data_IF_628960801933
#
_entry.id   IF_628960801933
#
_cell.length_a   1.000
_cell.length_b   1.000
_cell.length_c   1.000
_cell.angle_alpha   90.00
_cell.angle_beta   90.00
_cell.angle_gamma   90.00
#
_symmetry.space_group_name_H-M   'P 1'
#
loop_
_entity.id
_entity.type
_entity.pdbx_description
1 polymer ?
#
# COMPACT_ATOMS: atom_id res chain seq x y z
N UNK A 1 -56.33 30.76 -29.13
CA UNK A 1 -54.85 30.65 -29.54
C UNK A 1 -54.59 28.95 -29.14
N UNK A 2 -54.79 27.93 -30.65
CA UNK A 2 -54.21 26.99 -29.71
C UNK A 2 -52.94 26.70 -29.56
N UNK A 3 -51.87 26.29 -28.19
CA UNK A 3 -50.52 26.07 -28.21
C UNK A 3 -50.24 24.84 -29.02
N UNK A 4 -49.22 25.24 -29.99
CA UNK A 4 -48.55 24.28 -30.82
C UNK A 4 -47.96 22.79 -29.54
N UNK A 5 -48.16 21.78 -30.62
CA UNK A 5 -47.37 20.86 -29.92
C UNK A 5 -45.99 20.93 -29.92
N UNK A 6 -45.64 20.28 -28.62
CA UNK A 6 -44.03 20.76 -28.67
C UNK A 6 -43.56 19.31 -28.83
N UNK A 7 -42.45 19.19 -29.52
CA UNK A 7 -41.47 18.04 -30.20
C UNK A 7 -41.05 17.64 -28.49
N UNK A 8 -40.73 15.89 -28.52
CA UNK A 8 -40.34 15.65 -27.39
C UNK A 8 -38.34 15.64 -27.47
N UNK A 9 -38.21 15.66 -26.57
CA UNK A 9 -36.56 15.90 -26.50
C UNK A 9 -36.27 14.15 -26.28
N UNK A 10 -37.07 13.63 -26.10
CA UNK A 10 -36.83 11.97 -26.25
C UNK A 10 -36.21 11.47 -27.46
N UNK A 11 -35.19 10.40 -27.32
CA UNK A 11 -34.31 10.17 -28.70
C UNK A 11 -34.97 8.81 -28.61
N UNK A 12 -35.51 8.03 -29.41
CA UNK A 12 -35.47 6.56 -29.83
C UNK A 12 -34.17 6.20 -30.04
N UNK A 13 -33.64 4.70 -29.13
CA UNK A 13 -33.11 4.04 -29.08
C UNK A 13 -32.34 3.75 -31.19
N UNK A 14 -33.25 3.64 -31.86
CA UNK A 14 -32.59 3.04 -33.24
C UNK A 14 -31.89 4.74 -33.47
N UNK A 15 -32.44 6.13 -33.48
CA UNK A 15 -31.56 6.83 -34.10
C UNK A 15 -30.58 7.36 -32.81
N UNK A 16 -30.66 7.09 -31.57
CA UNK A 16 -29.47 6.93 -31.10
C UNK A 16 -28.10 6.46 -31.53
N UNK A 17 -28.17 4.95 -31.94
CA UNK A 17 -27.15 3.86 -32.34
C UNK A 17 -26.98 3.91 -33.96
N UNK A 18 -27.53 5.13 -34.64
CA UNK A 18 -27.54 5.58 -35.79
C UNK A 18 -26.97 6.51 -35.42
N UNK A 19 -26.60 7.43 -34.91
CA UNK A 19 -25.78 8.90 -34.91
C UNK A 19 -24.81 8.36 -34.27
N UNK A 20 -24.59 7.55 -33.57
CA UNK A 20 -23.30 6.60 -33.19
C UNK A 20 -22.47 6.02 -34.07
N UNK A 21 -23.52 4.93 -34.81
CA UNK A 21 -22.93 4.91 -36.03
C UNK A 21 -22.26 5.87 -36.99
N UNK A 22 -22.81 6.73 -37.55
CA UNK A 22 -22.11 8.08 -38.09
C UNK A 22 -21.30 8.38 -37.45
N UNK A 23 -21.06 9.04 -36.54
CA UNK A 23 -19.73 9.40 -35.25
C UNK A 23 -19.01 8.46 -36.04
N UNK A 24 -18.78 7.62 -35.57
CA UNK A 24 -17.57 6.31 -35.69
C UNK A 24 -17.03 6.45 -36.73
N UNK A 25 -18.13 5.73 -38.28
CA UNK A 25 -17.69 6.02 -39.53
C UNK A 25 -16.99 7.55 -39.85
N UNK A 26 -17.07 8.74 -39.26
CA UNK A 26 -17.08 9.82 -39.77
C UNK A 26 -15.40 10.15 -38.91
N UNK A 27 -15.18 9.38 -37.90
CA UNK A 27 -14.02 9.31 -37.22
C UNK A 27 -13.09 8.67 -37.99
N UNK A 28 -13.36 7.49 -39.05
CA UNK A 28 -12.84 6.71 -39.29
C UNK A 28 -11.95 7.23 -40.65
N UNK A 29 -13.51 7.92 -41.41
CA UNK A 29 -12.98 8.42 -42.57
C UNK A 29 -12.08 9.65 -42.38
N UNK A 30 -12.15 10.76 -41.45
CA UNK A 30 -10.97 11.45 -40.74
C UNK A 30 -9.67 11.02 -40.43
N UNK A 31 -9.65 9.69 -40.04
CA UNK A 31 -8.27 9.22 -39.84
C UNK A 31 -7.38 9.04 -40.70
N UNK A 32 -8.17 7.99 -41.69
CA UNK A 32 -7.81 7.40 -43.20
C UNK A 32 -6.98 8.44 -43.97
N UNK A 33 -7.77 10.19 -44.13
CA UNK A 33 -7.47 10.96 -44.58
C UNK A 33 -6.68 12.06 -43.86
N UNK A 34 -6.51 11.81 -42.70
CA UNK A 34 -5.54 12.35 -42.07
C UNK A 34 -3.97 11.71 -42.48
N UNK A 35 -4.08 9.93 -42.49
CA UNK A 35 -2.91 9.47 -42.90
C UNK A 35 -2.77 9.64 -44.08
N UNK A 36 -3.64 9.38 -45.25
CA UNK A 36 -3.48 10.27 -46.43
C UNK A 36 -3.16 11.55 -46.98
N UNK A 37 -2.90 12.40 -46.36
CA UNK A 37 -2.96 13.75 -46.46
C UNK A 37 -1.64 14.16 -45.83
N UNK A 38 -0.78 12.93 -45.21
CA UNK A 38 0.43 13.14 -45.32
C UNK A 38 1.37 14.24 -44.29
N UNK A 39 0.03 14.93 -43.14
CA UNK A 39 0.35 15.72 -41.91
C UNK A 39 1.07 15.19 -41.03
N UNK A 40 1.88 14.45 -41.04
CA UNK A 40 2.75 14.13 -39.70
C UNK A 40 2.31 15.18 -38.77
N UNK A 41 1.82 14.91 -37.49
CA UNK A 41 1.58 16.18 -36.60
C UNK A 41 2.84 16.77 -36.69
N UNK A 42 3.28 18.00 -37.11
CA UNK A 42 4.08 19.16 -36.73
C UNK A 42 4.07 19.48 -35.65
N UNK A 43 4.75 19.30 -34.76
CA UNK A 43 5.29 19.70 -33.31
C UNK A 43 4.59 21.38 -33.13
N UNK A 44 3.76 21.48 -32.73
CA UNK A 44 3.08 22.30 -32.40
C UNK A 44 4.32 23.48 -31.96
N UNK A 45 4.76 24.49 -32.94
CA UNK A 45 5.61 25.64 -31.71
C UNK A 45 4.91 26.28 -30.49
N UNK A 46 5.62 26.02 -29.43
CA UNK A 46 5.52 26.75 -28.43
C UNK A 46 5.37 28.54 -28.37
N UNK A 47 4.22 28.58 -27.54
CA UNK A 47 4.37 30.42 -27.83
C UNK A 47 4.93 31.19 -27.18
N UNK A 48 5.89 29.95 -26.43
CA UNK A 48 6.99 30.71 -25.70
C UNK A 48 6.73 31.58 -24.56
N UNK A 49 7.54 32.18 -23.69
CA UNK A 49 7.30 33.11 -22.90
C UNK A 49 6.18 34.53 -23.07
N UNK A 50 5.52 34.92 -22.79
CA UNK A 50 4.65 36.14 -23.36
C UNK A 50 6.16 37.53 -22.80
N UNK A 51 5.95 38.89 -23.61
CA UNK A 51 7.33 39.67 -23.27
C UNK A 51 6.50 40.41 -22.02
N UNK A 52 4.97 40.24 -21.51
CA UNK A 52 4.48 40.74 -20.47
C UNK A 52 5.01 40.32 -19.35
N UNK A 53 5.26 39.47 -19.19
CA UNK A 53 5.85 38.73 -18.02
C UNK A 53 7.20 39.37 -16.93
N UNK A 54 6.83 40.30 -16.08
CA UNK A 54 7.73 40.34 -15.25
C UNK A 54 9.26 40.06 -15.02
N UNK A 55 9.11 38.61 -14.80
CA UNK A 55 10.57 37.47 -14.42
C UNK A 55 10.66 37.03 -15.34
N UNK A 56 10.78 37.53 -16.85
CA UNK A 56 11.18 37.22 -18.33
C UNK A 56 12.76 36.54 -17.79
N UNK A 57 13.71 37.60 -18.11
CA UNK A 57 15.03 37.46 -17.90
C UNK A 57 15.49 36.48 -17.09
N UNK A 58 14.45 36.16 -15.58
CA UNK A 58 15.06 35.23 -14.82
C UNK A 58 14.81 34.10 -15.28
N UNK A 59 13.97 33.79 -15.98
CA UNK A 59 13.00 32.37 -16.49
C UNK A 59 13.75 31.62 -17.57
N UNK A 60 14.21 32.62 -18.10
CA UNK A 60 15.08 32.38 -19.31
C UNK A 60 16.40 31.79 -18.97
N UNK A 61 16.96 32.64 -18.06
CA UNK A 61 18.26 32.45 -17.32
C UNK A 61 18.28 31.01 -16.58
N UNK A 62 17.31 30.49 -15.61
CA UNK A 62 16.50 29.50 -15.32
C UNK A 62 16.66 28.51 -16.56
N UNK A 63 15.99 28.41 -17.45
CA UNK A 63 15.75 27.63 -18.61
C UNK A 63 16.89 26.91 -18.79
N UNK A 64 17.64 28.09 -19.73
CA UNK A 64 19.47 28.20 -19.40
C UNK A 64 20.12 27.41 -18.66
N UNK A 65 20.06 27.10 -17.19
CA UNK A 65 21.05 26.57 -16.79
C UNK A 65 20.75 25.12 -16.82
N UNK A 66 18.89 24.68 -16.47
CA UNK A 66 18.39 23.48 -16.62
C UNK A 66 18.31 23.00 -18.01
N UNK A 67 18.93 23.72 -18.92
CA UNK A 67 19.51 22.94 -20.28
C UNK A 67 20.57 22.40 -20.26
N UNK A 68 21.50 23.70 -19.84
CA UNK A 68 23.29 22.76 -19.38
C UNK A 68 22.88 21.67 -18.62
N UNK A 69 22.37 21.90 -17.25
CA UNK A 69 22.88 20.66 -16.78
C UNK A 69 22.07 19.63 -16.99
N UNK A 70 21.29 19.57 -17.68
CA UNK A 70 20.68 18.47 -18.65
C UNK A 70 21.70 17.83 -19.81
N UNK A 71 22.16 18.29 -20.21
CA UNK A 71 23.54 18.31 -21.40
C UNK A 71 24.21 17.20 -21.12
N UNK A 72 24.92 18.56 -19.76
CA UNK A 72 26.15 17.49 -19.03
C UNK A 72 25.65 16.47 -18.57
N UNK A 73 24.36 16.19 -17.89
CA UNK A 73 24.16 15.04 -17.46
C UNK A 73 23.91 13.99 -18.14
N UNK A 74 23.21 14.70 -19.82
CA UNK A 74 23.52 13.39 -21.06
C UNK A 74 25.21 13.12 -20.94
N UNK A 75 25.85 14.35 -21.32
CA UNK A 75 27.16 13.57 -21.67
C UNK A 75 27.58 12.63 -20.69
N UNK A 76 27.48 12.74 -19.31
CA UNK A 76 28.01 11.69 -18.34
C UNK A 76 27.18 10.65 -18.60
N UNK A 77 26.17 10.75 -18.68
CA UNK A 77 25.27 9.12 -18.86
C UNK A 77 25.90 8.62 -20.25
N UNK A 78 26.14 9.29 -21.26
CA UNK A 78 27.12 8.78 -22.48
C UNK A 78 28.65 8.25 -21.98
N UNK A 79 29.30 8.80 -21.71
CA UNK A 79 30.46 8.52 -20.97
C UNK A 79 30.66 7.63 -20.11
N UNK A 80 29.86 7.48 -19.19
CA UNK A 80 29.31 6.14 -18.16
C UNK A 80 28.78 5.15 -19.07
N UNK A 81 27.84 5.02 -20.14
CA UNK A 81 27.66 3.80 -21.08
C UNK A 81 28.91 3.51 -22.22
N UNK A 82 29.62 4.45 -22.30
CA UNK A 82 30.66 4.27 -22.92
C UNK A 82 32.13 3.27 -22.16
N UNK A 83 32.37 3.68 -21.25
CA UNK A 83 33.20 2.87 -20.01
C UNK A 83 32.44 1.26 -19.75
N UNK A 84 30.99 1.68 -19.55
CA UNK A 84 30.90 0.33 -19.05
C UNK A 84 30.88 -0.69 -20.44
N UNK A 85 30.73 -0.24 -21.79
CA UNK A 85 30.60 -0.93 -22.88
C UNK A 85 32.19 -1.22 -23.26
N UNK A 86 33.12 -0.41 -22.86
CA UNK A 86 34.71 -1.02 -22.92
C UNK A 86 35.25 -1.76 -21.76
N UNK A 87 34.26 -1.77 -20.44
CA UNK A 87 34.30 -2.76 -19.39
C UNK A 87 34.22 -3.68 -19.92
N UNK A 88 33.11 -4.17 -20.67
CA UNK A 88 32.61 -5.40 -20.99
C UNK A 88 33.54 -6.05 -22.33
N UNK A 89 33.93 -5.46 -22.95
CA UNK A 89 35.65 -5.67 -23.71
C UNK A 89 36.54 -6.55 -23.46
N UNK A 90 36.80 -6.13 -22.46
CA UNK A 90 37.78 -6.86 -21.49
C UNK A 90 37.77 -8.23 -20.92
N UNK A 91 38.17 -9.34 -21.35
CA UNK A 91 37.92 -10.59 -21.22
C UNK A 91 38.31 -10.68 -19.32
N UNK A 92 39.43 -10.20 -18.69
CA UNK A 92 39.78 -10.18 -17.44
C UNK A 92 38.60 -9.21 -16.75
N UNK A 93 37.84 -8.89 -16.77
CA UNK A 93 36.96 -7.37 -16.16
C UNK A 93 35.52 -8.48 -16.38
N UNK A 94 34.85 -9.15 -17.23
CA UNK A 94 34.29 -9.89 -17.23
C UNK A 94 34.42 -10.81 -16.57
N UNK A 95 35.42 -11.77 -16.57
CA UNK A 95 35.71 -12.91 -15.52
C UNK A 95 35.55 -12.07 -14.13
N UNK A 96 36.05 -11.31 -13.82
CA UNK A 96 36.14 -10.58 -12.50
C UNK A 96 34.39 -10.40 -11.80
N UNK A 97 33.83 -10.02 -12.92
CA UNK A 97 32.50 -10.02 -12.88
C UNK A 97 31.48 -10.67 -12.74
N UNK A 98 31.86 -11.96 -13.15
CA UNK A 98 31.54 -12.85 -12.97
C UNK A 98 31.41 -13.88 -11.62
N UNK A 99 33.05 -13.72 -10.94
CA UNK A 99 33.27 -13.89 -9.78
C UNK A 99 32.41 -13.18 -8.37
N UNK A 100 32.76 -12.06 -9.04
CA UNK A 100 31.95 -10.87 -8.30
C UNK A 100 30.48 -11.32 -7.84
N UNK A 101 29.82 -11.51 -9.03
CA UNK A 101 27.84 -11.70 -9.59
C UNK A 101 28.25 -12.77 -8.21
N UNK A 102 28.69 -14.03 -9.03
CA UNK A 102 29.07 -15.38 -8.41
C UNK A 102 29.00 -14.87 -7.15
N UNK A 103 29.98 -14.18 -6.07
CA UNK A 103 29.97 -14.48 -4.81
C UNK A 103 29.15 -13.72 -4.29
N UNK A 104 28.40 -12.97 -4.71
CA UNK A 104 27.51 -11.42 -4.26
C UNK A 104 25.96 -12.64 -4.32
N UNK A 105 25.74 -13.47 -5.00
CA UNK A 105 24.76 -14.68 -4.91
C UNK A 105 24.91 -15.47 -4.27
N UNK A 106 26.05 -16.09 -4.30
CA UNK A 106 26.17 -17.17 -2.88
C UNK A 106 26.14 -16.59 -1.20
N UNK A 107 26.47 -15.52 -1.21
CA UNK A 107 26.46 -14.28 -0.09
C UNK A 107 25.20 -14.30 0.36
N UNK A 108 24.09 -14.02 -1.07
CA UNK A 108 22.63 -13.85 -0.85
C UNK A 108 21.96 -15.32 -0.12
N UNK A 109 22.49 -16.14 -1.16
CA UNK A 109 22.51 -17.61 -0.66
C UNK A 109 22.50 -17.75 0.46
N UNK A 110 23.36 -17.51 1.40
CA UNK A 110 23.92 -17.65 2.95
C UNK A 110 23.02 -17.19 3.47
N UNK A 111 22.88 -15.98 3.42
CA UNK A 111 22.04 -15.25 4.14
C UNK A 111 20.68 -15.54 3.85
N UNK A 112 19.71 -16.06 2.76
CA UNK A 112 18.68 -16.52 2.92
C UNK A 112 18.96 -17.90 3.63
N UNK A 113 19.43 -18.62 3.65
CA UNK A 113 19.79 -20.02 3.89
C UNK A 113 19.56 -20.21 5.80
N UNK A 114 20.59 -18.71 6.49
CA UNK A 114 20.66 -18.69 7.23
C UNK A 114 19.15 -18.07 8.03
N UNK A 115 18.09 -17.51 6.69
CA UNK A 115 17.05 -17.55 7.43
C UNK A 115 15.83 -18.59 7.27
N UNK A 116 16.30 -19.70 6.54
CA UNK A 116 15.61 -20.84 5.90
C UNK A 116 15.48 -22.16 7.24
N UNK A 117 16.85 -22.16 8.04
CA UNK A 117 17.13 -22.82 9.00
C UNK A 117 16.66 -23.36 9.98
N UNK A 118 15.60 -22.07 10.15
CA UNK A 118 14.89 -21.98 10.87
C UNK A 118 13.21 -22.06 10.90
N UNK A 119 12.70 -22.49 9.46
CA UNK A 119 11.71 -23.16 9.51
C UNK A 119 11.18 -24.47 7.94
N UNK A 120 10.82 -24.92 8.75
CA UNK A 120 11.26 -27.09 8.27
C UNK A 120 10.58 -26.62 6.44
N UNK A 121 11.05 -27.30 5.69
CA UNK A 121 10.51 -28.68 4.93
C UNK A 121 9.15 -28.18 3.87
N UNK A 122 9.38 -27.56 2.87
CA UNK A 122 8.33 -27.92 1.47
C UNK A 122 8.67 -26.34 0.58
N UNK A 123 9.40 -27.14 -0.70
CA UNK A 123 9.11 -25.96 -1.64
C UNK A 123 8.14 -25.58 -2.43
N UNK A 124 6.86 -26.06 -2.39
CA UNK A 124 5.79 -25.42 -2.84
C UNK A 124 5.39 -24.88 -1.80
N UNK A 125 5.79 -24.23 -0.60
CA UNK A 125 5.15 -23.64 0.22
C UNK A 125 5.66 -22.23 -0.14
N UNK A 126 6.98 -22.49 -0.29
CA UNK A 126 8.20 -20.99 -0.64
C UNK A 126 7.55 -20.20 -1.20
N UNK A 127 6.67 -20.55 -2.72
CA UNK A 127 6.35 -19.88 -3.49
C UNK A 127 5.34 -18.74 -3.22
N UNK A 128 4.44 -19.52 -2.10
CA UNK A 128 3.51 -18.52 -1.21
C UNK A 128 3.72 -17.81 -0.03
N UNK A 129 4.91 -18.42 0.72
CA UNK A 129 5.44 -17.57 1.25
C UNK A 129 5.79 -16.39 0.96
N UNK A 130 6.94 -16.65 -0.09
CA UNK A 130 6.91 -15.19 -0.36
C UNK A 130 6.20 -14.36 -1.36
N UNK A 131 5.13 -14.75 -1.52
CA UNK A 131 4.27 -13.80 -2.30
C UNK A 131 3.60 -13.21 -0.55
N UNK A 132 3.05 -14.14 0.20
CA UNK A 132 2.88 -13.35 1.69
C UNK A 132 3.94 -12.52 2.03
N UNK A 133 4.97 -12.56 2.21
CA UNK A 133 6.28 -11.49 3.14
C UNK A 133 6.05 -10.51 1.88
N UNK A 134 5.98 -10.42 0.48
CA UNK A 134 5.69 -9.36 -0.23
C UNK A 134 4.30 -8.36 0.07
N UNK A 135 3.42 -8.91 0.77
CA UNK A 135 2.50 -8.01 0.68
C UNK A 135 2.31 -7.92 2.34
N UNK A 136 2.37 -8.72 2.93
CA UNK A 136 3.29 -7.92 4.58
C UNK A 136 4.18 -7.03 4.61
N UNK A 137 4.89 -6.89 3.46
CA UNK A 137 5.88 -5.82 3.26
C UNK A 137 5.24 -4.70 3.03
N UNK A 138 4.31 -4.66 2.13
CA UNK A 138 3.52 -3.12 1.80
C UNK A 138 2.55 -3.15 2.81
N UNK A 139 2.12 -3.83 3.84
CA UNK A 139 1.14 -4.17 4.76
C UNK A 139 2.09 -3.00 5.83
N UNK A 140 3.35 -3.57 6.09
CA UNK A 140 3.94 -2.77 7.09
C UNK A 140 4.48 -1.30 6.68
N UNK A 141 4.66 -1.33 5.74
CA UNK A 141 5.06 -0.28 4.63
C UNK A 141 4.03 1.21 4.79
N UNK A 142 2.79 0.72 4.52
CA UNK A 142 2.21 1.85 4.60
C UNK A 142 1.03 1.92 5.97
N UNK A 143 1.57 1.17 7.16
CA UNK A 143 0.84 1.24 8.36
C UNK A 143 1.43 2.23 9.08
N UNK A 144 0.94 3.45 9.99
CA UNK A 144 1.56 3.55 10.95
C UNK A 144 1.61 2.99 12.59
N UNK A 145 0.93 2.22 12.53
CA UNK A 145 0.22 1.25 13.80
C UNK A 145 -0.16 -0.06 13.06
N UNK A 146 0.41 -0.93 13.38
CA UNK A 146 0.22 -2.33 13.38
C UNK A 146 -0.51 -3.25 14.64
N UNK A 147 -1.80 -3.73 14.09
CA UNK A 147 -2.60 -4.43 14.95
C UNK A 147 -1.92 -6.04 15.09
N UNK A 148 -1.36 -6.83 15.88
CA UNK A 148 -0.99 -8.46 16.03
C UNK A 148 -2.50 -8.97 16.48
N UNK A 149 -3.20 -9.79 15.98
CA UNK A 149 -4.74 -10.48 16.53
C UNK A 149 -3.82 -11.87 17.33
N UNK A 150 -4.41 -12.28 18.33
CA UNK A 150 -4.10 -13.07 19.41
C UNK A 150 -5.52 -13.65 19.34
N UNK A 151 -5.65 -15.31 19.44
CA UNK A 151 -6.36 -15.64 20.28
C UNK A 151 -6.50 -15.76 21.11
N UNK A 152 -7.54 -15.80 22.08
CA UNK A 152 -7.72 -15.59 23.67
C UNK A 152 -7.01 -16.96 24.07
N UNK A 153 -7.90 -18.10 23.28
CA UNK A 153 -7.45 -19.22 24.04
C UNK A 153 -6.00 -19.50 24.11
N UNK A 154 -4.93 -19.37 23.30
CA UNK A 154 -3.65 -19.40 23.17
C UNK A 154 -2.50 -18.34 22.45
N UNK A 155 -2.67 -17.28 22.89
CA UNK A 155 -2.15 -16.12 22.31
C UNK A 155 -0.17 -16.09 22.32
N UNK A 156 -0.13 -17.39 22.41
CA UNK A 156 1.43 -17.92 22.51
C UNK A 156 1.80 -18.68 21.26
N UNK A 157 1.07 -19.35 20.80
CA UNK A 157 0.93 -20.15 19.42
C UNK A 157 0.47 -19.30 18.07
N UNK A 158 -0.16 -18.26 18.66
CA UNK A 158 -0.75 -17.15 17.63
C UNK A 158 0.14 -15.92 17.61
N UNK A 159 1.26 -16.28 18.69
CA UNK A 159 2.37 -14.78 17.89
C UNK A 159 3.44 -14.87 17.04
N UNK A 160 3.86 -14.32 16.46
CA UNK A 160 5.01 -14.26 15.74
C UNK A 160 6.34 -13.29 15.91
N UNK A 161 7.08 -13.92 16.84
CA UNK A 161 8.09 -13.26 17.07
C UNK A 161 8.97 -12.54 15.49
N UNK A 162 8.72 -13.21 14.79
CA UNK A 162 9.67 -12.53 13.34
C UNK A 162 8.67 -11.30 12.59
N UNK A 163 7.73 -11.63 12.82
CA UNK A 163 6.98 -10.58 12.48
C UNK A 163 6.94 -9.30 12.90
N UNK A 164 6.76 -9.31 14.85
CA UNK A 164 7.15 -8.35 15.66
C UNK A 164 8.49 -7.62 15.59
N UNK A 165 9.79 -7.91 15.21
CA UNK A 165 10.87 -8.10 15.05
C UNK A 165 10.85 -7.20 13.79
N UNK A 166 10.14 -7.70 12.62
CA UNK A 166 10.24 -6.79 11.09
C UNK A 166 9.50 -5.68 11.13
N UNK A 167 8.35 -5.72 12.09
CA UNK A 167 7.34 -4.46 12.49
C UNK A 167 8.22 -3.08 13.19
N UNK A 168 9.06 -3.50 14.30
CA UNK A 168 9.96 -2.93 14.96
C UNK A 168 11.67 -2.54 14.16
N UNK A 169 11.84 -3.13 13.12
CA UNK A 169 12.90 -3.02 12.49
C UNK A 169 12.55 -2.05 11.07
N UNK A 170 11.49 -2.07 10.77
CA UNK A 170 11.16 -0.94 9.67
C UNK A 170 11.14 0.41 10.47
N UNK A 171 11.29 0.56 11.57
CA UNK A 171 11.16 2.15 12.11
C UNK A 171 10.66 2.47 13.21
N UNK A 172 11.37 3.17 14.41
CA UNK A 172 10.94 3.85 15.54
C UNK A 172 9.78 4.17 15.53
N UNK A 173 9.21 5.21 14.49
CA UNK A 173 7.92 5.80 14.42
C UNK A 173 6.74 4.64 14.16
N UNK A 174 6.72 3.44 14.21
CA UNK A 174 6.02 2.36 13.71
C UNK A 174 5.41 2.07 15.21
N UNK A 175 4.59 1.57 15.86
CA UNK A 175 3.80 1.24 16.74
C UNK A 175 3.19 -0.12 16.53
N UNK A 176 3.25 -1.41 17.17
CA UNK A 176 2.92 -2.41 17.70
C UNK A 176 1.59 -2.45 18.38
N UNK A 177 0.40 -3.18 18.34
CA UNK A 177 -0.49 -3.43 19.38
C UNK A 177 -1.09 -4.19 19.08
N UNK A 178 -0.96 -5.44 20.53
CA UNK A 178 -1.67 -6.68 20.43
C UNK A 178 -3.16 -6.65 20.78
N UNK A 179 -4.21 -7.52 20.13
CA UNK A 179 -5.61 -7.52 19.62
C UNK A 179 -6.11 -8.80 20.53
N UNK A 180 -6.20 -9.39 21.51
CA UNK A 180 -6.22 -10.29 22.09
C UNK A 180 -7.88 -10.47 21.89
N UNK A 181 -7.87 -11.69 20.79
CA UNK A 181 -9.38 -11.63 20.11
C UNK A 181 -10.44 -12.51 21.01
N UNK A 182 -11.43 -13.15 20.56
CA UNK A 182 -12.31 -14.55 21.55
C UNK A 182 -12.12 -14.58 23.28
N UNK A 183 -12.20 -13.32 23.72
CA UNK A 183 -12.34 -13.29 24.90
C UNK A 183 -13.57 -13.85 25.71
N UNK A 184 -14.67 -13.76 24.97
CA UNK A 184 -15.53 -14.91 25.64
C UNK A 184 -15.57 -16.30 25.74
N UNK A 185 -14.75 -16.79 25.11
CA UNK A 185 -14.60 -18.38 25.40
C UNK A 185 -13.34 -18.51 26.45
N UNK A 186 -13.22 -17.52 26.89
CA UNK A 186 -12.40 -18.04 28.06
C UNK A 186 -12.63 -17.22 29.59
N UNK A 187 -12.12 -17.85 30.54
CA UNK A 187 -12.34 -17.24 31.67
C UNK A 187 -12.17 -15.86 31.79
N UNK A 188 -12.71 -15.01 32.42
CA UNK A 188 -12.18 -13.36 32.72
C UNK A 188 -11.07 -13.15 33.59
N UNK A 189 -10.72 -14.12 34.48
CA UNK A 189 -9.57 -14.55 35.58
C UNK A 189 -8.05 -14.68 34.37
N UNK A 190 -8.86 -15.71 33.23
CA UNK A 190 -7.21 -15.76 32.72
C UNK A 190 -7.25 -14.93 31.90
N UNK A 191 -8.69 -14.47 31.27
CA UNK A 191 -7.93 -12.85 29.97
C UNK A 191 -7.22 -11.94 30.82
N UNK A 192 -7.08 -11.55 32.23
CA UNK A 192 -7.13 -10.74 32.99
C UNK A 192 -5.42 -10.92 33.01
N UNK A 193 -5.48 -12.34 33.35
CA UNK A 193 -3.93 -12.50 33.94
C UNK A 193 -3.11 -12.39 32.13
N UNK A 194 -3.45 -12.72 30.83
CA UNK A 194 -2.60 -12.76 29.59
C UNK A 194 -2.97 -11.52 29.53
N UNK A 195 -3.87 -10.52 29.27
CA UNK A 195 -3.68 -9.00 29.83
C UNK A 195 -2.14 -8.40 30.65
N UNK A 196 -1.81 -8.67 32.06
CA UNK A 196 -1.03 -8.73 32.70
C UNK A 196 0.00 -9.18 32.09
N UNK A 197 0.47 -10.57 31.72
CA UNK A 197 1.57 -10.93 31.03
C UNK A 197 1.68 -10.05 29.56
N UNK A 198 0.82 -9.78 28.21
CA UNK A 198 1.09 -9.34 27.28
C UNK A 198 1.72 -7.80 27.22
N UNK A 199 0.99 -7.17 28.77
CA UNK A 199 1.29 -5.87 28.82
C UNK A 199 2.22 -5.43 28.91
N UNK A 200 3.61 -6.08 29.33
CA UNK A 200 4.57 -6.50 30.29
C UNK A 200 5.66 -6.22 28.49
N UNK A 201 5.37 -6.58 27.26
CA UNK A 201 6.01 -6.83 26.63
C UNK A 201 5.64 -5.61 25.37
N UNK A 202 3.83 -5.15 25.31
CA UNK A 202 3.33 -4.68 23.90
C UNK A 202 2.18 -3.98 24.65
N UNK A 203 1.76 -3.21 24.13
CA UNK A 203 0.29 -2.55 24.50
C UNK A 203 -0.63 -3.83 24.08
N UNK A 204 -1.73 -3.91 25.46
CA UNK A 204 -2.82 -5.04 24.03
C UNK A 204 -3.81 -4.61 25.01
N UNK A 205 -4.91 -5.19 24.08
CA UNK A 205 -6.27 -5.16 24.21
C UNK A 205 -6.84 -5.91 24.19
N UNK A 206 -8.02 -5.89 25.32
CA UNK A 206 -8.95 -7.52 24.81
C UNK A 206 -10.22 -7.21 24.40
N UNK A 207 -10.76 -7.91 23.08
CA UNK A 207 -11.42 -7.53 22.63
C UNK A 207 -12.44 -9.09 22.27
N UNK A 208 -13.67 -8.93 21.67
CA UNK A 208 -14.69 -9.31 21.68
C UNK A 208 -15.41 -8.77 20.27
N UNK A 209 -15.34 -9.79 19.20
CA UNK A 209 -15.81 -9.34 17.71
C UNK A 209 -17.23 -9.16 17.90
N UNK A 210 -18.21 -8.71 17.15
CA UNK A 210 -19.53 -8.85 17.33
C UNK A 210 -20.18 -10.60 16.21
N UNK A 211 -20.81 -10.96 16.82
CA UNK A 211 -21.32 -12.60 16.15
C UNK A 211 -22.56 -12.36 15.84
N UNK A 212 -22.69 -11.68 15.31
CA UNK A 212 -24.45 -10.89 14.56
C UNK A 212 -24.06 -11.11 13.13
N UNK A 213 -25.15 -11.94 12.43
CA UNK A 213 -24.79 -12.23 11.24
C UNK A 213 -25.40 -11.48 10.37
N UNK A 214 -25.97 -10.17 10.65
CA UNK A 214 -26.12 -8.83 10.03
C UNK A 214 -24.94 -8.18 9.99
N UNK A 215 -24.85 -7.28 8.09
CA UNK A 215 -23.99 -7.05 7.83
C UNK A 215 -23.92 -5.20 8.11
N UNK A 216 -24.68 -4.68 8.67
CA UNK A 216 -25.42 -3.28 8.92
C UNK A 216 -25.83 -3.21 10.71
N UNK A 217 -25.87 -2.21 11.48
CA UNK A 217 -26.36 -1.82 12.23
C UNK A 217 -25.83 -2.82 13.38
N UNK A 218 -24.15 -3.22 13.58
CA UNK A 218 -23.32 -4.07 14.61
C UNK A 218 -23.50 -3.29 16.25
N UNK A 219 -24.13 -4.02 16.73
CA UNK A 219 -24.69 -3.62 18.30
C UNK A 219 -23.20 -3.35 18.52
N UNK A 220 -22.56 -2.24 19.47
CA UNK A 220 -21.45 -2.28 20.43
C UNK A 220 -21.83 -1.79 21.62
N UNK A 221 -20.77 -2.61 22.77
CA UNK A 221 -21.51 -2.22 23.92
C UNK A 221 -20.00 -1.40 24.97
N UNK A 222 -20.53 -0.15 25.50
CA UNK A 222 -19.46 0.53 25.62
C UNK A 222 -18.98 0.99 27.05
N UNK A 223 -18.71 -1.04 27.40
CA UNK A 223 -18.57 -1.44 28.61
C UNK A 223 -16.87 -1.76 28.29
N UNK A 224 -16.06 -0.69 29.48
CA UNK A 224 -14.72 -1.63 29.56
C UNK A 224 -14.86 -2.88 30.14
N UNK A 225 -13.55 -3.94 29.58
CA UNK A 225 -13.28 -5.48 29.71
C UNK A 225 -13.43 -5.80 31.32
N UNK A 226 -13.03 -4.75 31.64
CA UNK A 226 -12.56 -5.35 33.22
C UNK A 226 -13.96 -5.16 34.10
N UNK A 227 -15.27 -4.52 33.43
CA UNK A 227 -16.41 -4.29 34.15
C UNK A 227 -17.32 -5.41 33.38
N UNK A 228 -17.06 -5.73 32.09
CA UNK A 228 -18.39 -6.42 31.75
C UNK A 228 -18.88 -7.93 32.58
N UNK A 229 -19.96 -8.07 32.90
CA UNK A 229 -20.23 -9.01 33.21
C UNK A 229 -20.43 -10.07 32.02
N UNK A 230 -20.70 -11.24 32.87
CA UNK A 230 -20.69 -12.88 32.48
C UNK A 230 -21.86 -12.37 31.02
N UNK A 231 -22.65 -12.39 31.46
CA UNK A 231 -24.34 -11.85 30.52
C UNK A 231 -23.81 -11.32 29.15
N UNK A 232 -23.11 -10.06 29.55
CA UNK A 232 -22.36 -9.24 28.65
C UNK A 232 -21.31 -9.76 27.81
N UNK A 233 -20.94 -10.94 28.16
CA UNK A 233 -19.38 -11.61 27.52
C UNK A 233 -20.56 -13.12 26.76
N UNK A 234 -21.59 -13.16 26.98
CA UNK A 234 -22.62 -13.62 26.66
C UNK A 234 -23.50 -13.05 25.18
N UNK A 235 -23.43 -11.87 25.23
CA UNK A 235 -24.13 -11.24 24.43
C UNK A 235 -23.54 -11.09 23.08
N UNK A 236 -24.30 -11.25 21.74
CA UNK A 236 -23.86 -10.43 20.57
C UNK A 236 -22.96 -9.54 20.05
N UNK A 237 -23.45 -8.75 20.83
CA UNK A 237 -22.36 -7.06 20.43
C UNK A 237 -20.96 -7.29 21.02
N UNK A 238 -20.07 -6.49 19.89
CA UNK A 238 -19.07 -5.97 20.70
C UNK A 238 -18.33 -5.88 21.95
N UNK A 239 -17.32 -5.70 22.02
CA UNK A 239 -16.72 -5.47 23.36
C UNK A 239 -15.20 -5.26 23.24
N UNK A 240 -15.03 -4.13 23.62
CA UNK A 240 -13.12 -3.72 23.32
C UNK A 240 -13.30 -2.08 22.54
N UNK A 241 -13.93 -2.30 21.61
CA UNK A 241 -13.85 -1.37 20.36
C UNK A 241 -13.35 -0.36 20.81
N UNK A 242 -14.24 0.78 21.67
CA UNK A 242 -14.42 1.89 22.47
C UNK A 242 -12.78 2.15 23.03
N UNK A 243 -12.26 1.01 23.71
CA UNK A 243 -10.89 1.09 24.06
C UNK A 243 -9.65 1.00 23.12
N UNK A 244 -9.54 0.07 22.43
CA UNK A 244 -8.99 0.19 20.94
C UNK A 244 -9.04 1.62 20.10
N UNK A 245 -10.46 2.09 19.54
CA UNK A 245 -10.24 3.25 19.07
C UNK A 245 -9.83 4.62 19.90
N UNK A 246 -10.15 5.01 21.32
CA UNK A 246 -9.35 5.87 22.39
C UNK A 246 -7.59 5.29 22.16
N UNK A 247 -7.32 4.45 22.06
CA UNK A 247 -5.57 4.41 21.81
C UNK A 247 -5.36 4.80 20.95
N UNK A 248 -5.51 4.26 19.47
CA UNK A 248 -5.36 4.49 17.84
C UNK A 248 -5.31 6.13 18.27
N UNK A 249 -6.95 6.64 19.23
CA UNK A 249 -7.04 8.07 18.81
C UNK A 249 -5.88 8.58 19.59
N UNK A 250 -5.33 8.14 20.40
CA UNK A 250 -4.46 8.71 21.86
C UNK A 250 -3.07 8.85 20.52
N UNK A 251 -2.49 7.60 19.89
CA UNK A 251 -1.68 7.53 19.03
C UNK A 251 -1.64 8.66 17.94
N UNK A 252 -3.01 8.70 17.40
CA UNK A 252 -2.84 10.19 16.14
C UNK A 252 -2.42 11.38 16.32
N UNK A 253 -3.10 11.56 18.10
CA UNK A 253 -2.54 12.80 18.44
C UNK A 253 -1.06 12.93 18.56
N UNK A 254 -0.23 11.93 19.22
CA UNK A 254 0.84 12.04 19.73
C UNK A 254 2.09 12.20 18.26
N UNK A 255 1.42 11.87 17.70
CA UNK A 255 2.18 12.02 15.90
C UNK A 255 2.48 13.23 15.12
N UNK A 256 1.30 14.49 15.64
CA UNK A 256 1.04 15.76 15.08
C UNK A 256 0.24 15.16 13.79
N UNK A 257 -0.39 14.39 13.66
CA UNK A 257 -1.29 13.41 11.69
C UNK A 257 -2.29 14.35 12.01
N UNK A 258 -2.79 15.14 11.35
CA UNK A 258 -3.94 16.54 12.36
C UNK A 258 -5.18 15.59 11.20
N UNK A 259 -4.86 14.26 9.98
CA UNK A 259 -6.04 14.07 9.39
C UNK A 259 -6.59 12.37 9.49
N UNK A 260 -5.41 11.42 9.34
CA UNK A 260 -6.16 10.30 9.32
C UNK A 260 -4.83 9.13 9.85
N UNK A 261 -5.08 8.20 10.56
CA UNK A 261 -4.03 7.50 10.62
C UNK A 261 -4.37 6.00 9.80
N UNK A 262 -2.85 5.58 9.26
CA UNK A 262 -3.36 3.90 8.62
C UNK A 262 -3.02 2.61 9.57
N UNK A 263 -3.95 1.85 9.55
CA UNK A 263 -3.65 0.65 10.65
C UNK A 263 -3.66 -0.60 9.77
N UNK A 264 -2.63 -1.54 10.36
CA UNK A 264 -2.24 -2.69 9.34
C UNK A 264 -2.97 -3.48 10.50
N UNK A 265 -3.47 -4.74 9.96
CA UNK A 265 -4.03 -5.76 10.63
C UNK A 265 -3.57 -6.87 10.28
N UNK A 266 -2.64 -7.61 10.95
CA UNK A 266 -1.91 -9.48 10.88
C UNK A 266 -2.16 -9.82 12.06
N UNK A 267 -2.60 -11.56 11.80
CA UNK A 267 -2.77 -12.20 12.54
C UNK A 267 -2.65 -13.69 11.61
N UNK A 268 -2.74 -14.79 12.71
CA UNK A 268 -2.97 -16.11 11.83
C UNK A 268 -4.86 -16.35 11.93
N UNK A 269 -5.56 -16.83 10.66
CA UNK A 269 -6.79 -17.07 10.91
C UNK A 269 -6.96 -18.55 11.16
#
# INVERSE_FOLDING_TARGET
MVRPKKQSKRMTCRKKYKIAKKVREHHRKQRKEAKRNGKSKRLKKDPGIPNLCPFKEELLKQAEEKKRRLEEAKERRKENRLMEVNKKRNLETLQKDAEKRGKEFERKEASKENFQSDVCSGERSERSLKAYYKEFKKVVDAADVVLEVLDARDPLGCRCPQVEQSVLSSGVSKKLVLLLNKIDLVPREIVDQWLKYLRNEFPTVAFKASTQNQKQNLGQIKVSTSVASSELLSSSACIGADTLLKLLGNYCRNKDIKTAITVGVVGTA
#
